data_IF_468847828837
#
_entry.id   IF_468847828837
#
_cell.length_a   1.000
_cell.length_b   1.000
_cell.length_c   1.000
_cell.angle_alpha   90.00
_cell.angle_beta   90.00
_cell.angle_gamma   90.00
#
_symmetry.space_group_name_H-M   'P 1'
#
loop_
_entity.id
_entity.type
_entity.pdbx_description
1 polymer ?
#
# COMPACT_ATOMS: atom_id res chain seq x y z
N UNK A 1 10.44 19.06 -20.83
CA UNK A 1 11.17 18.83 -19.60
C UNK A 1 11.17 18.83 -18.43
N UNK A 2 10.39 18.44 -17.62
CA UNK A 2 9.80 18.56 -16.22
C UNK A 2 11.03 18.91 -14.61
N UNK A 3 10.34 19.66 -14.26
CA UNK A 3 11.31 20.26 -13.20
C UNK A 3 11.64 19.67 -12.33
N UNK A 4 10.89 18.25 -11.80
CA UNK A 4 10.72 17.63 -10.43
C UNK A 4 12.13 16.61 -11.03
N UNK A 5 12.11 16.31 -12.03
CA UNK A 5 13.13 15.08 -12.42
C UNK A 5 14.58 15.77 -12.19
N UNK A 6 14.72 16.75 -12.51
CA UNK A 6 16.30 17.45 -12.17
C UNK A 6 16.61 17.81 -10.83
N UNK A 7 15.32 17.67 -10.07
CA UNK A 7 15.84 17.72 -8.27
C UNK A 7 16.09 16.41 -7.70
N UNK A 8 15.17 15.74 -8.34
CA UNK A 8 15.23 14.18 -8.25
C UNK A 8 16.76 13.38 -8.27
N UNK A 9 17.50 13.58 -9.83
CA UNK A 9 18.96 12.99 -10.32
C UNK A 9 19.83 14.00 -9.21
N UNK A 10 19.50 15.40 -8.74
CA UNK A 10 20.51 15.95 -8.27
C UNK A 10 20.12 15.66 -6.59
N UNK A 11 19.58 15.12 -5.81
CA UNK A 11 19.15 14.58 -4.30
C UNK A 11 20.37 13.46 -4.53
N UNK A 12 20.64 12.45 -5.25
CA UNK A 12 21.02 11.29 -5.40
C UNK A 12 22.32 11.45 -6.36
N UNK A 13 23.26 12.46 -5.84
CA UNK A 13 24.43 12.34 -6.54
C UNK A 13 24.58 11.98 -7.98
N UNK A 14 24.09 12.24 -9.28
CA UNK A 14 23.76 11.83 -10.33
C UNK A 14 23.87 10.60 -10.62
N UNK A 15 23.20 10.03 -12.38
CA UNK A 15 23.23 9.05 -12.97
C UNK A 15 24.48 7.81 -12.70
N UNK A 16 25.47 7.99 -12.39
CA UNK A 16 26.39 6.85 -11.93
C UNK A 16 25.82 6.47 -10.29
N UNK A 17 25.68 6.99 -9.54
CA UNK A 17 25.63 6.53 -8.09
C UNK A 17 24.43 5.84 -8.20
N UNK A 18 23.77 6.08 -8.82
CA UNK A 18 22.42 5.34 -8.90
C UNK A 18 22.73 3.90 -9.52
N UNK A 19 23.21 4.29 -10.59
CA UNK A 19 23.81 3.19 -11.81
C UNK A 19 25.02 1.85 -10.22
N UNK A 20 25.88 2.93 -10.03
CA UNK A 20 26.37 2.24 -8.81
C UNK A 20 25.89 1.15 -7.88
N UNK A 21 24.36 1.62 -7.32
CA UNK A 21 23.75 1.26 -6.71
C UNK A 21 23.02 -0.38 -7.02
N UNK A 22 22.23 0.09 -8.37
CA UNK A 22 22.08 -1.27 -9.09
C UNK A 22 22.90 -1.93 -9.46
N UNK A 23 24.31 -1.79 -9.73
CA UNK A 23 25.21 -2.41 -10.24
C UNK A 23 25.49 -2.91 -8.90
N UNK A 24 25.54 -2.59 -7.78
CA UNK A 24 26.06 -3.74 -6.46
C UNK A 24 24.73 -4.46 -6.11
N UNK A 25 23.75 -3.96 -6.30
CA UNK A 25 22.37 -5.02 -6.29
C UNK A 25 21.76 -5.76 -7.41
N UNK A 26 22.40 -5.61 -8.35
CA UNK A 26 22.24 -6.23 -9.47
C UNK A 26 23.53 -7.41 -9.22
N UNK A 27 24.60 -7.06 -9.38
CA UNK A 27 26.13 -7.94 -9.62
C UNK A 27 26.11 -8.58 -8.57
N UNK A 28 25.21 -8.93 -7.27
CA UNK A 28 25.32 -9.66 -6.60
C UNK A 28 24.84 -10.60 -6.80
N UNK A 29 23.37 -10.77 -7.39
CA UNK A 29 22.09 -11.34 -7.95
C UNK A 29 22.07 -12.34 -9.05
N UNK A 30 22.88 -12.02 -9.89
CA UNK A 30 23.17 -12.66 -11.27
C UNK A 30 24.14 -12.45 -12.14
N UNK A 31 24.98 -12.89 -11.76
CA UNK A 31 26.38 -12.71 -13.65
C UNK A 31 25.98 -12.95 -14.68
N UNK A 32 26.07 -11.71 -15.21
CA UNK A 32 25.43 -11.33 -16.43
C UNK A 32 24.20 -10.24 -16.49
N UNK A 33 23.46 -9.92 -16.13
CA UNK A 33 23.15 -8.88 -15.91
C UNK A 33 23.29 -7.57 -15.96
N UNK A 34 24.31 -7.44 -15.52
CA UNK A 34 25.13 -6.07 -16.03
C UNK A 34 25.77 -6.12 -17.32
N UNK A 35 26.29 -6.70 -18.13
CA UNK A 35 26.50 -6.93 -19.81
C UNK A 35 24.79 -6.50 -20.58
N UNK A 36 23.68 -6.69 -20.02
CA UNK A 36 22.14 -6.20 -20.46
C UNK A 36 22.15 -4.99 -20.29
N UNK A 37 22.60 -4.53 -19.13
CA UNK A 37 22.34 -2.79 -18.82
C UNK A 37 23.40 -1.70 -19.43
N UNK A 38 24.54 -2.88 -19.71
CA UNK A 38 25.75 -1.95 -20.20
C UNK A 38 25.52 -1.45 -21.59
N UNK A 39 24.94 -2.83 -22.25
CA UNK A 39 24.44 -2.38 -23.76
C UNK A 39 22.97 -1.39 -24.27
N UNK A 40 22.53 -1.20 -23.19
CA UNK A 40 21.11 -0.69 -23.37
C UNK A 40 21.41 0.79 -23.47
N UNK A 41 22.42 1.13 -22.52
CA UNK A 41 23.29 2.36 -22.32
C UNK A 41 24.84 2.44 -23.27
N UNK A 42 25.38 1.71 -23.65
CA UNK A 42 26.14 1.67 -24.97
C UNK A 42 25.74 2.63 -25.68
N UNK A 43 25.02 2.89 -26.16
CA UNK A 43 24.78 4.17 -27.32
C UNK A 43 24.01 5.31 -27.21
N UNK A 44 24.40 6.53 -26.21
CA UNK A 44 24.22 7.59 -25.43
C UNK A 44 25.16 8.43 -25.56
N UNK A 45 26.56 8.21 -25.91
CA UNK A 45 27.54 8.50 -25.38
C UNK A 45 27.73 9.88 -26.51
N UNK A 46 26.95 10.04 -27.47
CA UNK A 46 26.94 11.29 -28.08
C UNK A 46 26.05 12.29 -27.53
N UNK A 47 26.74 13.74 -27.45
CA UNK A 47 26.55 15.20 -27.06
C UNK A 47 24.40 15.20 -27.79
N UNK A 48 23.72 14.56 -27.64
CA UNK A 48 22.26 14.68 -28.01
C UNK A 48 21.54 15.02 -27.09
N UNK A 49 20.33 15.80 -27.44
CA UNK A 49 19.16 15.81 -27.04
C UNK A 49 18.21 14.52 -26.64
N UNK A 50 17.89 13.88 -25.78
CA UNK A 50 17.03 12.18 -25.49
C UNK A 50 15.41 13.35 -25.75
N UNK A 51 15.15 13.11 -27.15
CA UNK A 51 14.19 13.62 -27.91
C UNK A 51 12.77 12.76 -27.29
N UNK A 52 12.48 13.36 -26.24
CA UNK A 52 11.26 12.92 -25.15
C UNK A 52 9.89 13.19 -26.30
N UNK A 53 9.80 11.87 -26.78
CA UNK A 53 8.20 11.58 -27.39
C UNK A 53 7.07 12.35 -26.38
N UNK A 54 6.07 12.87 -27.25
CA UNK A 54 5.19 13.74 -26.21
C UNK A 54 4.02 12.52 -25.71
N UNK A 55 3.36 12.70 -24.76
CA UNK A 55 2.64 12.30 -23.47
C UNK A 55 1.41 12.04 -24.25
N UNK A 56 1.11 10.77 -25.36
CA UNK A 56 -0.35 11.26 -26.01
C UNK A 56 -0.03 9.60 -26.97
N UNK A 57 1.46 8.83 -27.40
CA UNK A 57 0.90 7.90 -27.73
C UNK A 57 1.82 6.46 -27.15
N UNK A 58 1.42 5.47 -27.36
CA UNK A 58 2.11 4.23 -26.54
C UNK A 58 2.93 3.73 -26.68
N UNK A 59 3.82 3.12 -26.17
CA UNK A 59 5.24 2.57 -25.99
C UNK A 59 5.86 3.06 -27.40
N UNK A 60 6.80 3.43 -27.92
CA UNK A 60 7.82 3.11 -29.12
C UNK A 60 7.86 1.58 -28.67
N UNK A 61 7.44 0.82 -29.94
CA UNK A 61 7.82 -0.73 -30.44
C UNK A 61 9.21 -0.96 -30.65
N UNK A 62 10.40 -0.92 -29.57
CA UNK A 62 11.45 -1.25 -30.27
C UNK A 62 11.24 -2.88 -30.13
N UNK A 63 10.81 -3.50 -31.26
CA UNK A 63 11.48 -4.92 -31.29
C UNK A 63 13.42 -5.29 -30.98
N UNK A 64 13.31 -5.82 -30.01
CA UNK A 64 14.49 -6.60 -29.39
C UNK A 64 15.12 -5.84 -27.92
N UNK A 65 14.24 -6.09 -27.26
CA UNK A 65 15.05 -6.04 -25.73
C UNK A 65 15.19 -7.58 -25.16
N UNK A 66 16.70 -7.62 -24.77
CA UNK A 66 17.06 -8.90 -24.05
C UNK A 66 16.36 -9.64 -23.27
N UNK A 67 15.39 -9.11 -22.61
CA UNK A 67 14.66 -9.29 -21.56
C UNK A 67 12.89 -10.10 -22.06
N UNK A 68 13.09 -10.14 -23.31
CA UNK A 68 11.92 -10.50 -24.07
C UNK A 68 12.41 -12.27 -24.40
N UNK A 69 13.12 -12.42 -23.83
CA UNK A 69 14.03 -14.23 -24.29
C UNK A 69 13.89 -14.78 -22.90
N UNK A 70 13.99 -14.12 -22.19
CA UNK A 70 14.18 -14.98 -20.79
C UNK A 70 13.24 -15.60 -20.25
N UNK A 71 13.73 -17.00 -19.44
CA UNK A 71 12.75 -18.36 -19.47
C UNK A 71 12.20 -17.80 -17.59
N UNK A 72 11.28 -18.88 -17.80
CA UNK A 72 10.69 -18.55 -16.08
C UNK A 72 11.71 -19.18 -15.06
N UNK A 73 12.10 -19.55 -15.43
CA UNK A 73 13.89 -20.75 -14.00
C UNK A 73 14.91 -19.38 -14.28
N UNK A 74 15.14 -18.42 -15.08
CA UNK A 74 15.78 -17.91 -14.73
C UNK A 74 15.49 -16.24 -13.97
N UNK A 75 13.83 -16.31 -14.43
CA UNK A 75 12.81 -14.81 -13.39
C UNK A 75 13.16 -15.65 -12.22
N UNK A 76 12.70 -16.72 -11.71
CA UNK A 76 12.67 -17.34 -10.46
C UNK A 76 13.87 -17.07 -9.87
N UNK A 77 15.08 -17.52 -10.11
CA UNK A 77 16.51 -17.14 -9.89
C UNK A 77 16.54 -15.87 -9.35
N UNK A 78 16.37 -14.56 -9.60
CA UNK A 78 16.10 -13.51 -9.93
C UNK A 78 15.69 -13.10 -8.44
N UNK A 79 14.96 -13.23 -8.24
CA UNK A 79 13.57 -13.21 -7.22
C UNK A 79 13.71 -13.62 -6.09
N UNK A 80 14.66 -15.07 -6.03
CA UNK A 80 14.97 -15.83 -5.12
C UNK A 80 16.41 -15.00 -4.02
N UNK A 81 16.92 -14.30 -4.88
CA UNK A 81 18.60 -13.39 -4.94
C UNK A 81 18.45 -12.43 -4.54
N UNK A 82 17.37 -11.31 -4.60
CA UNK A 82 17.14 -10.47 -3.87
C UNK A 82 16.26 -10.21 -2.83
N UNK A 83 16.77 -9.48 -1.62
CA UNK A 83 16.12 -8.66 -0.80
C UNK A 83 15.65 -8.11 -1.88
N UNK A 84 14.88 -7.29 -2.93
CA UNK A 84 14.34 -5.94 -3.43
C UNK A 84 13.15 -5.67 -2.56
N UNK A 85 13.17 -4.61 -2.42
CA UNK A 85 11.69 -3.79 -1.40
C UNK A 85 10.95 -3.52 -2.63
N UNK A 86 9.48 -2.60 -1.94
CA UNK A 86 8.80 -2.64 -3.42
C UNK A 86 9.50 -1.57 -4.01
N UNK A 87 10.57 -0.63 -3.36
CA UNK A 87 10.89 0.97 -3.86
C UNK A 87 11.75 0.20 -5.32
N UNK A 88 12.41 -0.94 -4.63
CA UNK A 88 13.46 -0.83 -6.05
C UNK A 88 12.42 -1.98 -7.25
N UNK A 89 11.47 -1.91 -7.06
CA UNK A 89 10.74 -2.29 -8.21
C UNK A 89 10.00 -1.53 -8.77
N UNK A 90 9.43 -0.03 -8.43
CA UNK A 90 9.08 0.90 -9.14
C UNK A 90 10.34 1.67 -10.16
N UNK A 91 11.48 1.66 -9.77
CA UNK A 91 12.80 2.15 -10.07
C UNK A 91 12.69 0.82 -11.03
N UNK A 92 12.75 -0.43 -11.82
CA UNK A 92 12.72 -1.32 -12.28
C UNK A 92 11.63 -1.12 -13.16
N UNK A 93 10.19 -0.67 -12.87
CA UNK A 93 9.59 -0.53 -13.43
C UNK A 93 9.14 0.73 -14.36
N UNK A 94 10.22 1.30 -14.18
CA UNK A 94 10.37 2.86 -14.72
C UNK A 94 11.51 2.38 -16.22
N UNK A 95 12.74 1.55 -15.97
CA UNK A 95 13.53 1.20 -16.66
C UNK A 95 12.62 0.19 -17.94
N UNK A 96 11.99 -0.88 -17.67
CA UNK A 96 11.70 -2.13 -17.99
C UNK A 96 10.24 -2.26 -17.45
N UNK A 97 9.17 -1.52 -18.80
CA UNK A 97 7.76 -1.56 -18.12
C UNK A 97 7.18 -3.24 -18.23
N UNK A 98 8.12 -3.89 -19.44
CA UNK A 98 7.61 -5.22 -19.52
C UNK A 98 7.90 -6.09 -18.77
N UNK A 99 9.33 -5.95 -17.94
CA UNK A 99 9.49 -6.80 -16.17
C UNK A 99 8.81 -6.64 -15.36
N UNK A 100 7.99 -5.78 -15.09
CA UNK A 100 7.39 -5.24 -13.98
C UNK A 100 5.91 -6.48 -13.61
N UNK A 101 5.62 -6.90 -14.25
CA UNK A 101 4.28 -7.71 -14.12
C UNK A 101 4.97 -9.07 -13.75
N UNK A 102 6.62 -9.20 -13.98
CA UNK A 102 6.71 -10.55 -13.67
C UNK A 102 8.13 -10.39 -12.38
N UNK A 103 8.43 -9.60 -12.35
CA UNK A 103 8.94 -8.98 -11.34
C UNK A 103 8.27 -8.77 -10.20
N UNK A 104 6.87 -8.32 -10.15
CA UNK A 104 5.83 -7.90 -8.98
C UNK A 104 5.22 -9.61 -9.04
N UNK A 105 5.19 -10.25 -9.98
CA UNK A 105 4.66 -11.37 -10.17
C UNK A 105 5.72 -12.73 -9.34
N UNK A 106 6.86 -12.47 -8.93
CA UNK A 106 7.88 -12.83 -8.06
C UNK A 106 8.04 -12.28 -6.72
N UNK A 107 7.64 -10.86 -6.32
CA UNK A 107 7.34 -10.21 -5.27
C UNK A 107 6.84 -11.14 -4.47
N UNK A 108 5.47 -11.02 -5.07
CA UNK A 108 4.01 -11.30 -4.60
C UNK A 108 3.99 -13.14 -4.68
N UNK A 109 4.99 -13.64 -5.18
CA UNK A 109 4.36 -15.22 -4.99
C UNK A 109 5.23 -15.28 -3.42
N UNK A 110 5.85 -15.23 -2.96
CA UNK A 110 6.03 -14.98 -1.40
C UNK A 110 5.08 -14.72 -0.70
N UNK A 111 4.01 -13.64 -0.87
CA UNK A 111 3.43 -13.09 -0.45
C UNK A 111 1.55 -14.20 -0.30
N UNK A 112 1.08 -13.88 0.30
CA UNK A 112 -0.36 -14.88 0.95
C UNK A 112 -0.94 -14.47 -0.22
N UNK A 113 -1.71 -14.93 -1.59
CA UNK A 113 -2.82 -14.55 -1.68
C UNK A 113 -3.91 -15.33 -1.44
N UNK A 114 -5.62 -14.35 -0.97
CA UNK A 114 -6.05 -14.40 -0.61
C UNK A 114 -7.47 -14.65 -1.52
N UNK A 115 -8.30 -15.14 -1.90
CA UNK A 115 -9.65 -14.64 -2.74
C UNK A 115 -10.76 -14.17 -2.15
N UNK A 116 -10.64 -13.13 -0.91
CA UNK A 116 -11.33 -12.05 -0.97
C UNK A 116 -10.79 -11.11 0.09
N UNK A 117 -11.18 -9.92 -0.02
CA UNK A 117 -10.91 -9.03 1.40
C UNK A 117 -11.50 -9.19 2.70
N UNK A 118 -12.50 -9.50 2.75
CA UNK A 118 -12.82 -10.52 4.19
C UNK A 118 -11.50 -11.31 4.63
N UNK A 119 -11.36 -12.29 3.61
CA UNK A 119 -10.03 -13.48 4.14
C UNK A 119 -8.80 -12.45 4.20
N UNK A 120 -8.52 -11.15 3.77
CA UNK A 120 -6.92 -10.13 3.58
C UNK A 120 -7.38 -9.85 5.09
N UNK A 121 -8.81 -9.32 5.57
CA UNK A 121 -8.67 -8.71 6.54
C UNK A 121 -8.57 -9.55 7.71
N UNK A 122 -8.99 -10.60 7.58
CA UNK A 122 -9.32 -12.13 8.95
C UNK A 122 -7.61 -12.29 8.94
N UNK A 123 -7.07 -12.50 8.09
CA UNK A 123 -5.42 -13.06 8.42
C UNK A 123 -4.92 -11.68 8.74
N UNK A 124 -4.67 -10.42 8.73
CA UNK A 124 -4.45 -8.85 9.27
C UNK A 124 -4.77 -8.77 10.57
N UNK A 125 -6.15 -9.15 11.11
CA UNK A 125 -6.69 -9.19 12.39
C UNK A 125 -6.20 -10.28 13.22
N UNK A 126 -5.70 -11.59 12.88
CA UNK A 126 -4.98 -12.46 13.43
C UNK A 126 -3.48 -11.78 13.76
N UNK A 127 -2.55 -11.51 12.62
CA UNK A 127 -1.54 -10.71 12.94
C UNK A 127 -1.66 -10.16 13.93
N UNK A 128 -2.32 -8.93 14.00
CA UNK A 128 -2.78 -7.83 14.77
C UNK A 128 -2.86 -8.18 16.28
N UNK A 129 -3.82 -9.10 16.37
CA UNK A 129 -4.09 -9.60 17.71
C UNK A 129 -3.52 -10.58 18.37
N UNK A 130 -2.25 -10.92 18.14
CA UNK A 130 -0.86 -10.79 18.64
C UNK A 130 -0.25 -9.99 19.36
N UNK A 131 -0.23 -8.32 19.05
CA UNK A 131 0.13 -7.25 19.69
C UNK A 131 -0.93 -6.99 20.98
N UNK A 132 -2.53 -7.34 21.07
CA UNK A 132 -3.09 -7.07 21.95
C UNK A 132 -3.01 -8.10 23.10
N UNK A 133 -2.21 -9.31 23.18
CA UNK A 133 -1.54 -10.24 23.71
C UNK A 133 -0.98 -9.47 24.72
N UNK A 134 -0.08 -8.76 24.29
CA UNK A 134 1.39 -8.13 25.42
C UNK A 134 0.58 -6.87 25.91
N UNK A 135 -0.04 -6.47 24.69
CA UNK A 135 -0.57 -4.71 25.03
C UNK A 135 -2.14 -4.60 24.87
N UNK A 136 -2.87 -5.32 26.04
CA UNK A 136 -4.45 -5.01 26.07
C UNK A 136 -4.27 -3.81 25.90
N UNK A 137 -3.99 -2.66 25.83
CA UNK A 137 -4.56 -1.37 25.45
C UNK A 137 -4.51 -0.97 24.15
N UNK A 138 -4.03 -2.03 23.32
CA UNK A 138 -3.88 -1.58 21.47
C UNK A 138 -5.18 -1.50 21.14
N UNK A 139 -4.86 -0.12 19.83
CA UNK A 139 -6.37 0.48 19.51
C UNK A 139 -6.63 -0.39 18.01
N UNK A 140 -7.61 -0.48 17.58
CA UNK A 140 -7.90 -0.96 16.30
C UNK A 140 -9.09 0.09 15.44
N UNK A 141 -8.55 0.78 14.59
CA UNK A 141 -8.87 1.86 13.23
C UNK A 141 -9.48 1.58 12.23
N UNK A 142 -10.54 1.85 11.81
CA UNK A 142 -11.00 2.25 9.97
C UNK A 142 -10.96 3.24 9.41
N UNK A 143 -10.30 4.23 9.17
CA UNK A 143 -10.56 5.43 8.35
C UNK A 143 -10.98 5.19 6.88
N UNK A 144 -12.76 5.75 6.73
CA UNK A 144 -13.59 5.47 5.64
C UNK A 144 -13.78 3.89 6.02
N UNK A 145 -15.46 4.93 7.08
CA UNK A 145 -16.54 4.12 7.38
C UNK A 145 -17.97 3.69 6.36
N UNK A 146 -18.31 5.14 5.82
CA UNK A 146 -19.72 4.80 5.30
C UNK A 146 -20.53 4.46 5.90
N UNK A 147 -21.12 2.96 4.88
CA UNK A 147 -22.41 2.52 5.25
C UNK A 147 -21.90 1.32 6.87
N UNK A 148 -20.73 1.51 7.28
CA UNK A 148 -20.05 0.39 8.70
C UNK A 148 -20.20 -0.70 8.07
N UNK A 149 -20.13 -1.46 7.24
CA UNK A 149 -20.51 -2.73 6.83
C UNK A 149 -19.13 -3.34 7.09
N UNK A 150 -17.66 -2.72 7.09
CA UNK A 150 -16.77 -3.64 7.40
C UNK A 150 -16.33 -3.11 8.70
N UNK A 151 -16.20 -2.17 9.08
CA UNK A 151 -16.24 -1.65 10.56
C UNK A 151 -16.93 -2.66 11.54
N UNK A 152 -18.61 -3.09 10.98
CA UNK A 152 -19.41 -4.17 12.06
C UNK A 152 -18.65 -5.38 11.62
N UNK A 153 -18.45 -5.75 10.38
CA UNK A 153 -17.40 -7.13 10.20
C UNK A 153 -16.25 -7.11 11.19
N UNK A 154 -15.56 -6.32 10.86
CA UNK A 154 -14.18 -6.26 11.76
C UNK A 154 -14.32 -6.07 13.57
N UNK A 155 -15.45 -5.17 13.92
CA UNK A 155 -15.24 -5.69 15.14
C UNK A 155 -15.84 -6.40 15.74
N UNK A 156 -17.38 -7.39 15.30
CA UNK A 156 -17.69 -8.66 15.29
C UNK A 156 -16.61 -9.91 15.50
N UNK A 157 -15.40 -9.74 14.39
CA UNK A 157 -14.42 -10.93 14.30
C UNK A 157 -13.46 -10.07 15.18
N UNK A 158 -12.95 -9.19 15.74
CA UNK A 158 -12.56 -8.72 16.75
C UNK A 158 -13.21 -9.10 18.31
N UNK A 159 -14.20 -9.33 18.20
CA UNK A 159 -14.79 -9.55 20.19
C UNK A 159 -14.96 -11.37 20.10
N UNK A 160 -15.01 -11.69 18.92
CA UNK A 160 -14.74 -13.24 18.92
C UNK A 160 -13.53 -13.64 19.25
N UNK A 161 -12.27 -12.91 18.91
CA UNK A 161 -10.90 -13.16 19.49
C UNK A 161 -10.70 -12.95 20.50
N UNK A 162 -11.01 -11.79 20.86
CA UNK A 162 -11.18 -11.42 22.65
C UNK A 162 -11.69 -12.36 23.82
N UNK A 163 -13.00 -13.14 22.98
CA UNK A 163 -13.55 -13.59 23.94
C UNK A 163 -13.39 -15.01 23.51
N UNK A 164 -12.71 -15.76 23.15
CA UNK A 164 -11.85 -16.73 22.65
C UNK A 164 -10.46 -17.13 23.38
N UNK A 165 -9.80 -15.84 23.75
CA UNK A 165 -8.64 -15.62 24.31
C UNK A 165 -9.03 -15.02 25.96
N UNK A 166 -10.09 -15.32 26.36
CA UNK A 166 -10.46 -15.24 27.53
C UNK A 166 -10.36 -13.11 27.81
N UNK A 167 -10.36 -12.39 26.85
CA UNK A 167 -10.34 -11.22 27.22
C UNK A 167 -11.13 -10.36 27.23
N UNK A 168 -11.71 -10.02 28.32
CA UNK A 168 -12.77 -9.21 28.91
C UNK A 168 -12.34 -7.50 29.35
N UNK A 169 -12.73 -6.85 29.29
CA UNK A 169 -14.05 -6.55 27.87
C UNK A 169 -13.11 -6.51 26.88
N UNK A 170 -13.71 -7.02 25.34
CA UNK A 170 -13.33 -6.66 24.17
C UNK A 170 -12.18 -5.64 23.64
N UNK A 171 -11.46 -5.51 22.77
CA UNK A 171 -10.95 -4.10 22.45
C UNK A 171 -12.33 -3.31 21.75
N UNK A 172 -12.11 -2.30 21.42
CA UNK A 172 -12.70 -1.37 20.98
C UNK A 172 -12.65 -1.08 19.44
N UNK A 173 -12.79 -1.10 18.36
CA UNK A 173 -12.90 -0.54 17.50
C UNK A 173 -13.43 0.85 17.28
N UNK A 174 -12.81 1.66 16.87
CA UNK A 174 -12.88 3.18 16.68
C UNK A 174 -13.16 3.51 14.44
N UNK A 175 -14.50 3.91 14.38
CA UNK A 175 -14.67 4.30 12.94
C UNK A 175 -14.26 5.89 12.64
N UNK A 176 -13.62 6.28 12.00
CA UNK A 176 -13.44 7.54 11.70
C UNK A 176 -13.54 7.69 9.79
N UNK A 177 -15.01 8.93 9.81
CA UNK A 177 -15.81 9.39 8.73
C UNK A 177 -16.02 10.53 8.75
N UNK A 178 -16.25 11.68 7.92
CA UNK A 178 -17.07 12.95 7.55
C UNK A 178 -17.96 12.47 7.57
N UNK A 179 -18.79 11.45 6.89
CA UNK A 179 -20.24 11.26 6.80
C UNK A 179 -20.44 11.86 5.69
N UNK A 180 -19.78 12.06 5.08
CA UNK A 180 -20.64 13.35 3.88
C UNK A 180 -19.95 13.36 2.65
N UNK A 181 -18.97 12.56 2.98
CA UNK A 181 -18.64 11.75 1.50
C UNK A 181 -17.32 12.08 1.44
N UNK A 182 -16.85 12.48 -0.33
CA UNK A 182 -15.39 12.54 -0.05
C UNK A 182 -15.19 14.19 -0.50
N UNK A 183 -13.68 14.49 0.54
CA UNK A 183 -13.34 15.75 0.19
C UNK A 183 -13.17 16.54 -1.05
N UNK A 184 -12.88 15.42 -2.16
CA UNK A 184 -12.38 15.84 -3.11
C UNK A 184 -12.62 15.04 -4.34
N UNK A 185 -12.19 14.80 -5.80
CA UNK A 185 -12.66 14.18 -6.89
C UNK A 185 -11.63 12.84 -6.60
N UNK A 186 -11.88 11.79 -6.98
CA UNK A 186 -11.09 10.61 -6.91
C UNK A 186 -11.90 9.61 -7.89
N UNK A 187 -10.71 8.91 -9.01
CA UNK A 187 -10.91 8.86 -10.21
C UNK A 187 -12.72 9.41 -10.75
N UNK A 188 -13.38 8.20 -11.10
CA UNK A 188 -14.45 9.21 -11.41
C UNK A 188 -16.04 9.07 -10.36
N UNK A 189 -15.45 9.50 -9.19
CA UNK A 189 -15.92 10.33 -8.35
C UNK A 189 -15.97 11.54 -8.08
N UNK A 190 -17.11 12.27 -8.26
CA UNK A 190 -16.99 13.85 -7.52
C UNK A 190 -17.31 13.80 -6.02
N UNK A 191 -16.94 15.01 -5.73
CA UNK A 191 -16.62 15.37 -4.42
C UNK A 191 -18.08 14.93 -3.77
N UNK A 192 -18.34 14.46 -2.23
CA UNK A 192 -19.43 14.01 -1.96
C UNK A 192 -20.03 12.66 -1.67
N UNK A 193 -19.42 11.71 -3.03
CA UNK A 193 -20.32 11.01 -3.93
C UNK A 193 -20.41 9.79 -3.11
N UNK A 194 -19.80 9.62 -1.27
CA UNK A 194 -20.07 8.47 -0.61
C UNK A 194 -21.36 9.78 0.79
N UNK A 195 -21.35 10.38 0.52
CA UNK A 195 -22.72 11.04 1.37
C UNK A 195 -23.37 10.27 2.49
N UNK A 196 -23.66 10.28 3.11
CA UNK A 196 -24.14 9.19 4.29
C UNK A 196 -25.34 10.21 4.93
N UNK A 197 -25.94 11.79 4.25
CA UNK A 197 -26.27 12.69 4.89
C UNK A 197 -25.68 13.39 5.90
N UNK A 198 -24.38 13.21 6.50
CA UNK A 198 -23.76 13.55 7.71
C UNK A 198 -24.23 12.59 8.47
N UNK A 199 -24.74 11.67 8.92
CA UNK A 199 -25.86 10.39 9.17
C UNK A 199 -24.79 9.78 9.80
N UNK A 200 -24.55 8.94 10.94
CA UNK A 200 -23.59 7.75 11.29
C UNK A 200 -24.74 6.16 10.67
N UNK A 201 -23.68 5.66 10.38
CA UNK A 201 -24.77 4.13 10.04
C UNK A 201 -25.44 3.60 11.38
N UNK A 202 -26.99 2.98 11.00
CA UNK A 202 -27.34 2.55 11.71
C UNK A 202 -26.91 1.49 12.14
N UNK A 203 -26.78 0.58 11.42
CA UNK A 203 -26.41 -0.49 11.70
C UNK A 203 -25.44 -0.52 12.97
N UNK A 204 -24.46 0.29 12.77
CA UNK A 204 -23.48 0.62 14.21
C UNK A 204 -23.98 0.65 15.74
N UNK A 205 -25.37 1.62 14.91
CA UNK A 205 -26.13 1.87 16.80
C UNK A 205 -26.12 0.55 17.49
N UNK A 206 -25.90 1.42 18.81
CA UNK A 206 -25.85 0.06 20.34
C UNK A 206 -24.59 -1.19 20.14
N UNK A 207 -23.79 -1.20 19.32
CA UNK A 207 -22.75 -2.01 19.40
C UNK A 207 -21.89 -0.80 20.25
N UNK A 208 -21.56 -1.77 21.61
CA UNK A 208 -20.97 -0.85 22.47
C UNK A 208 -19.34 -1.43 22.67
N UNK A 209 -18.88 -2.03 21.11
CA UNK A 209 -17.48 -2.22 20.73
C UNK A 209 -17.13 -0.98 19.80
N UNK A 210 -17.96 -0.43 19.33
CA UNK A 210 -17.31 0.39 17.97
C UNK A 210 -17.87 2.11 18.90
N UNK A 211 -16.76 2.71 18.53
CA UNK A 211 -17.08 4.16 18.51
C UNK A 211 -16.63 4.60 17.60
N UNK A 212 -17.52 6.01 17.06
CA UNK A 212 -17.88 6.70 15.75
C UNK A 212 -17.14 8.22 16.09
N UNK A 213 -15.56 8.41 15.42
CA UNK A 213 -15.18 9.72 15.26
C UNK A 213 -15.92 10.64 14.34
N UNK A 214 -16.98 11.31 14.21
CA UNK A 214 -17.70 11.68 12.86
C UNK A 214 -17.09 13.14 12.67
N UNK A 215 -16.79 13.59 11.96
CA UNK A 215 -15.68 14.89 10.98
C UNK A 215 -14.66 14.48 9.94
N UNK A 216 -14.24 15.59 9.76
CA UNK A 216 -12.70 14.71 8.57
C UNK A 216 -11.72 14.32 9.76
N UNK A 217 -10.74 13.97 8.99
CA UNK A 217 -9.43 13.37 9.74
C UNK A 217 -8.85 14.24 10.75
N UNK A 218 -8.71 15.39 9.85
CA UNK A 218 -7.21 16.32 10.64
C UNK A 218 -8.25 16.67 12.19
N UNK A 219 -9.65 16.99 12.00
CA UNK A 219 -10.67 17.62 12.95
C UNK A 219 -10.41 16.61 14.15
N UNK A 220 -10.96 15.34 13.88
CA UNK A 220 -11.33 14.01 14.79
C UNK A 220 -9.56 13.32 15.25
N UNK A 221 -9.03 13.11 14.79
CA UNK A 221 -7.71 12.21 14.73
C UNK A 221 -6.69 12.76 16.10
N UNK A 222 -6.43 14.06 16.33
CA UNK A 222 -5.98 14.71 17.56
C UNK A 222 -7.00 14.53 18.64
N UNK A 223 -7.84 14.52 18.61
CA UNK A 223 -9.31 14.36 20.06
C UNK A 223 -8.59 12.61 20.00
N UNK A 224 -8.86 11.86 19.11
CA UNK A 224 -8.66 10.21 19.62
C UNK A 224 -7.21 10.02 20.17
N UNK A 225 -6.05 10.73 19.64
CA UNK A 225 -4.72 10.82 19.95
C UNK A 225 -4.54 11.32 21.74
N UNK A 226 -5.52 12.32 22.12
CA UNK A 226 -5.05 12.70 23.22
C UNK A 226 -5.89 11.98 24.15
N UNK A 227 -7.07 11.26 23.83
CA UNK A 227 -7.89 10.52 24.75
C UNK A 227 -6.88 9.31 24.97
N UNK A 228 -6.74 8.70 24.04
CA UNK A 228 -6.01 7.09 23.89
C UNK A 228 -3.80 7.66 23.73
N UNK A 229 -3.51 8.67 24.75
CA UNK A 229 -2.16 8.91 24.96
C UNK A 229 -1.48 8.36 25.72
N UNK A 230 -0.24 7.82 25.96
CA UNK A 230 0.56 6.93 26.11
C UNK A 230 0.32 5.82 25.88
N UNK A 231 1.49 4.67 26.08
CA UNK A 231 1.55 3.26 26.13
C UNK A 231 0.47 2.62 25.24
N UNK A 232 -0.72 2.98 24.60
CA UNK A 232 -1.74 2.65 23.79
C UNK A 232 -1.49 2.21 22.18
N UNK A 233 -0.37 1.59 21.52
CA UNK A 233 -0.08 1.32 20.18
C UNK A 233 -1.47 0.92 19.24
N UNK A 234 -1.59 1.45 18.12
CA UNK A 234 -2.33 1.08 17.40
C UNK A 234 -2.05 -0.15 16.54
N UNK A 235 -2.93 -1.40 17.37
CA UNK A 235 -2.58 -3.06 16.47
C UNK A 235 -2.85 -2.88 15.12
N UNK A 236 -3.74 -2.25 14.51
CA UNK A 236 -4.95 -2.73 13.46
C UNK A 236 -5.32 -1.09 13.18
N UNK A 237 -4.81 -1.25 11.42
CA UNK A 237 -5.26 0.04 10.49
C UNK A 237 -6.31 -0.54 9.58
N UNK A 238 -7.56 -0.60 9.23
CA UNK A 238 -8.13 -0.48 8.10
C UNK A 238 -8.29 0.55 7.28
N UNK A 239 -7.12 0.56 6.61
CA UNK A 239 -7.17 2.24 5.66
C UNK A 239 -8.25 2.16 3.93
N UNK A 240 -9.10 2.79 4.03
CA UNK A 240 -10.11 2.94 3.14
C UNK A 240 -10.25 4.06 2.77
N UNK A 241 -9.77 5.23 3.05
CA UNK A 241 -10.01 6.75 2.54
C UNK A 241 -9.39 6.76 1.39
N UNK A 242 -9.59 6.21 0.10
CA UNK A 242 -9.71 6.75 -1.40
C UNK A 242 -7.98 7.75 -1.55
N UNK A 243 -8.21 8.44 -1.24
CA UNK A 243 -7.24 9.37 -1.51
C UNK A 243 -6.00 9.61 -0.76
N UNK A 244 -4.92 9.84 -1.57
CA UNK A 244 -3.63 10.19 -1.02
C UNK A 244 -3.71 11.34 -0.20
N UNK A 245 -4.28 12.45 -0.12
CA UNK A 245 -4.78 13.09 1.24
C UNK A 245 -4.99 12.82 2.34
N UNK A 246 -6.06 12.44 2.22
CA UNK A 246 -7.11 11.49 3.51
C UNK A 246 -6.03 10.69 4.09
N UNK A 247 -5.43 9.70 3.09
CA UNK A 247 -4.20 8.49 3.88
C UNK A 247 -3.20 9.43 4.65
N UNK A 248 -2.52 10.25 3.75
CA UNK A 248 -1.24 10.91 4.19
C UNK A 248 -1.82 11.48 5.78
N UNK A 249 -2.68 12.44 5.90
CA UNK A 249 -3.39 13.02 7.21
C UNK A 249 -3.53 12.25 8.16
N UNK A 250 -4.17 10.69 8.20
CA UNK A 250 -4.17 9.99 9.19
C UNK A 250 -2.71 8.82 9.75
N UNK A 251 -2.22 9.02 8.44
CA UNK A 251 -0.54 7.96 8.71
C UNK A 251 0.40 9.21 9.24
N UNK A 252 0.39 10.39 9.03
CA UNK A 252 1.29 11.03 9.73
C UNK A 252 0.71 11.73 11.12
N UNK A 253 -0.05 11.84 11.19
CA UNK A 253 -0.87 12.29 12.83
C UNK A 253 -0.41 11.45 13.62
N UNK A 254 -0.88 10.12 13.05
CA UNK A 254 -0.52 8.32 13.90
C UNK A 254 0.97 8.31 14.47
N UNK A 255 1.94 8.19 12.85
CA UNK A 255 3.09 8.65 12.97
C UNK A 255 3.97 9.47 14.10
N UNK A 256 3.63 10.43 14.13
CA UNK A 256 4.33 11.59 14.93
C UNK A 256 3.77 11.46 16.52
N UNK A 257 2.55 10.65 16.50
CA UNK A 257 2.43 10.26 17.56
C UNK A 257 3.29 9.17 18.58
N UNK A 258 3.61 8.30 17.48
CA UNK A 258 4.27 7.24 17.95
C UNK A 258 3.49 6.06 18.54
N UNK A 259 2.17 6.51 17.55
CA UNK A 259 1.20 5.53 17.67
C UNK A 259 1.07 4.01 16.41
N UNK A 260 1.72 4.21 15.65
CA UNK A 260 2.44 3.00 14.67
C UNK A 260 3.54 2.34 15.04
N UNK A 261 3.65 1.12 15.42
CA UNK A 261 4.62 0.82 16.01
C UNK A 261 5.01 -0.50 15.38
N UNK A 262 6.48 -1.59 15.52
CA UNK A 262 6.72 -2.63 15.43
C UNK A 262 5.45 -3.37 15.84
N UNK A 263 4.84 -4.48 14.74
CA UNK A 263 3.53 -5.05 15.16
C UNK A 263 2.46 -4.79 14.43
N UNK A 264 2.12 -3.31 14.57
CA UNK A 264 1.12 -2.88 13.63
C UNK A 264 1.10 -3.26 12.18
N UNK A 265 -0.05 -3.80 12.05
CA UNK A 265 -0.92 -4.11 11.22
C UNK A 265 -1.79 -3.34 9.90
N UNK A 266 -1.22 -2.65 9.16
CA UNK A 266 -2.13 -1.77 8.29
C UNK A 266 -2.57 -2.64 7.16
N UNK A 267 -4.06 -2.38 6.74
CA UNK A 267 -4.71 -3.11 5.56
C UNK A 267 -5.40 -1.84 4.73
N UNK A 268 -5.01 -1.66 3.38
CA UNK A 268 -5.26 -0.75 2.57
C UNK A 268 -6.31 -1.21 1.75
N UNK A 269 -7.10 -0.72 1.33
CA UNK A 269 -8.11 -1.50 0.78
C UNK A 269 -7.82 -1.30 -1.17
N UNK A 270 -7.37 0.14 -1.31
CA UNK A 270 -6.99 0.92 -2.48
C UNK A 270 -5.44 1.10 -2.54
N UNK A 271 -4.73 0.04 -2.50
CA UNK A 271 -3.46 0.02 -2.62
C UNK A 271 -2.69 -0.04 -3.70
N UNK A 272 -3.17 -0.77 -4.83
CA UNK A 272 -2.44 -0.99 -5.97
C UNK A 272 -3.46 -1.46 -7.13
N UNK A 273 -2.93 -1.87 -8.74
CA UNK A 273 -3.84 -2.42 -9.50
C UNK A 273 -4.97 -1.63 -9.59
N UNK A 274 -5.07 -0.76 -10.03
CA UNK A 274 -5.96 0.63 -10.55
C UNK A 274 -5.27 1.72 -11.57
N UNK A 275 -5.85 1.90 -12.26
CA UNK A 275 -5.01 3.29 -12.90
C UNK A 275 -4.98 4.76 -11.89
N UNK A 276 -3.63 5.02 -11.70
CA UNK A 276 -3.30 6.24 -10.84
C UNK A 276 -3.49 5.47 -9.22
N UNK A 277 -3.43 4.47 -9.10
CA UNK A 277 -3.02 3.82 -7.77
C UNK A 277 -1.77 4.69 -7.04
N UNK A 278 -0.80 4.80 -8.56
CA UNK A 278 1.00 5.26 -7.88
C UNK A 278 0.22 6.64 -6.73
N UNK A 279 -0.47 7.49 -7.37
CA UNK A 279 -0.90 8.37 -6.87
C UNK A 279 -1.92 8.69 -5.48
N UNK A 280 -2.22 7.82 -5.03
CA UNK A 280 -2.95 7.34 -3.59
C UNK A 280 -2.97 6.79 -2.97
N UNK A 281 -3.06 6.08 -2.18
CA UNK A 281 -3.13 5.21 -0.68
C UNK A 281 -0.97 5.26 -0.74
N UNK A 282 -1.26 4.32 -2.10
CA UNK A 282 0.69 3.44 -1.84
C UNK A 282 1.43 4.24 -1.68
N UNK A 283 1.41 5.71 -2.44
CA UNK A 283 2.64 7.20 -2.77
C UNK A 283 1.86 7.59 -1.13
N UNK A 284 1.13 7.84 -0.41
CA UNK A 284 0.86 8.22 1.18
C UNK A 284 1.68 7.58 1.94
N UNK A 285 1.74 5.90 1.46
CA UNK A 285 2.09 5.00 2.52
C UNK A 285 3.66 4.95 2.46
N UNK A 286 4.43 5.43 1.28
CA UNK A 286 5.64 5.27 0.65
C UNK A 286 6.31 6.75 1.38
N UNK A 287 5.76 7.98 1.36
CA UNK A 287 5.96 9.17 1.94
C UNK A 287 6.42 8.95 3.42
N UNK A 288 5.51 8.40 3.54
CA UNK A 288 5.29 7.82 5.14
C UNK A 288 6.48 7.30 5.93
N UNK A 289 6.28 6.18 5.02
CA UNK A 289 7.41 4.90 5.53
C UNK A 289 8.73 5.75 5.25
N UNK A 290 9.21 6.50 4.39
CA UNK A 290 10.37 7.25 4.21
C UNK A 290 10.84 8.19 5.40
N UNK A 291 9.71 9.02 5.96
CA UNK A 291 9.46 10.51 6.63
C UNK A 291 9.78 9.33 7.69
N UNK A 292 9.11 9.39 8.64
CA UNK A 292 9.38 8.23 9.66
C UNK A 292 10.18 7.03 9.59
N UNK A 293 10.65 6.66 8.70
CA UNK A 293 11.56 5.38 8.77
C UNK A 293 10.97 4.19 9.07
N UNK A 294 10.01 3.88 8.28
CA UNK A 294 9.21 2.86 8.77
C UNK A 294 9.97 1.54 7.81
N UNK A 295 9.73 0.27 8.29
CA UNK A 295 9.81 -0.62 7.28
C UNK A 295 8.61 -1.70 7.45
N UNK A 296 8.29 -2.49 6.63
CA UNK A 296 7.38 -3.12 6.49
C UNK A 296 7.36 -4.72 5.72
N UNK A 297 6.07 -5.33 5.93
CA UNK A 297 6.55 -6.66 5.00
C UNK A 297 4.94 -7.01 4.87
N UNK A 298 4.86 -6.93 3.05
CA UNK A 298 3.50 -7.54 3.05
C UNK A 298 3.16 -9.06 3.65
N UNK A 299 1.73 -9.11 4.07
CA UNK A 299 1.38 -10.00 4.45
C UNK A 299 0.47 -11.10 3.70
N UNK A 300 -0.22 -10.77 3.04
CA UNK A 300 -1.38 -11.12 1.70
C UNK A 300 -1.79 -9.79 1.51
N UNK A 301 -2.50 -10.37 0.05
CA UNK A 301 -3.17 -9.47 -0.57
C UNK A 301 -4.60 -10.27 -1.35
N UNK A 302 -5.61 -9.55 -1.57
CA UNK A 302 -6.71 -9.76 -2.46
C UNK A 302 -6.93 -10.02 -3.44
N UNK A 303 -7.03 -11.46 -4.29
CA UNK A 303 -7.11 -11.75 -5.39
C UNK A 303 -8.00 -12.43 -5.82
N UNK A 304 -8.47 -12.69 -7.14
CA UNK A 304 -9.65 -13.56 -8.07
C UNK A 304 -8.40 -14.93 -7.89
N UNK A 305 -9.17 -15.94 -7.98
CA UNK A 305 -8.33 -17.51 -8.10
C UNK A 305 -7.57 -17.73 -9.02
N UNK A 306 -7.68 -16.93 -10.26
CA UNK A 306 -7.15 -17.43 -11.14
C UNK A 306 -6.51 -16.40 -12.12
N UNK A 307 -5.04 -16.12 -12.49
CA UNK A 307 -4.52 -14.77 -13.52
C UNK A 307 -4.77 -14.94 -14.77
N UNK A 308 -5.68 -16.21 -15.25
CA UNK A 308 -6.22 -16.03 -16.47
C UNK A 308 -7.36 -15.90 -17.18
N UNK A 309 -8.34 -15.52 -15.66
CA UNK A 309 -9.63 -15.18 -15.88
C UNK A 309 -9.56 -13.48 -16.63
N UNK A 310 -9.72 -13.44 -17.43
CA UNK A 310 -10.06 -12.48 -18.04
C UNK A 310 -11.37 -11.82 -17.53
N UNK A 311 -10.61 -10.71 -16.84
CA UNK A 311 -11.98 -10.05 -16.55
C UNK A 311 -13.74 -9.96 -17.24
N UNK A 312 -14.59 -10.34 -16.64
CA UNK A 312 -15.74 -9.98 -17.49
C UNK A 312 -16.26 -8.82 -17.43
N UNK A 313 -15.92 -8.15 -18.73
CA UNK A 313 -16.30 -6.63 -18.60
C UNK A 313 -17.41 -5.97 -18.01
N UNK A 314 -17.88 -6.30 -16.89
CA UNK A 314 -18.98 -5.92 -15.97
C UNK A 314 -18.88 -5.09 -14.64
N UNK A 315 -17.74 -4.91 -14.25
CA UNK A 315 -17.24 -3.27 -13.84
C UNK A 315 -15.59 -3.18 -14.17
N UNK A 316 -15.38 -2.23 -13.67
CA UNK A 316 -13.86 -1.98 -14.10
C UNK A 316 -13.21 -1.79 -12.74
N UNK A 317 -13.80 -2.44 -11.73
CA UNK A 317 -13.47 -2.58 -10.52
C UNK A 317 -12.76 -4.31 -10.57
N UNK A 318 -13.52 -5.36 -11.85
CA UNK A 318 -12.76 -6.27 -11.64
C UNK A 318 -11.17 -6.39 -12.59
N UNK A 319 -11.66 -5.39 -13.72
CA UNK A 319 -10.09 -5.05 -14.57
C UNK A 319 -8.86 -5.38 -14.36
N UNK A 320 -8.42 -4.98 -13.23
CA UNK A 320 -7.39 -4.68 -12.35
C UNK A 320 -7.27 -5.92 -11.17
N UNK A 321 -7.79 -6.76 -11.35
CA UNK A 321 -8.03 -7.44 -9.69
C UNK A 321 -6.66 -7.67 -8.73
N UNK A 322 -7.05 -7.24 -7.29
CA UNK A 322 -5.70 -7.36 -6.52
C UNK A 322 -6.20 -5.44 -6.18
N UNK A 323 -7.08 -4.52 -5.25
CA UNK A 323 -6.89 -3.24 -4.96
C UNK A 323 -6.14 -3.16 -3.26
N UNK A 324 -6.73 -4.47 -2.48
CA UNK A 324 -6.43 -4.24 -1.17
C UNK A 324 -4.86 -5.40 -1.13
N UNK A 325 -4.00 -4.82 0.26
CA UNK A 325 -2.82 -5.10 0.60
C UNK A 325 -2.75 -5.13 2.34
N UNK A 326 -2.62 -6.09 2.80
CA UNK A 326 -2.06 -5.80 4.48
C UNK A 326 -0.50 -5.94 4.19
N UNK A 327 -0.55 -4.73 5.20
CA UNK A 327 1.35 -5.08 5.97
C UNK A 327 1.59 -5.03 7.20
N UNK A 328 2.61 -6.08 7.66
CA UNK A 328 3.03 -5.61 9.45
C UNK A 328 4.39 -4.74 9.20
N UNK A 329 3.82 -3.63 10.05
CA UNK A 329 5.26 -3.00 10.68
C UNK A 329 6.66 -3.39 11.50
N UNK A 330 7.75 -3.56 10.41
CA UNK A 330 8.63 -4.35 10.91
C UNK A 330 9.92 -3.64 11.80
N UNK A 331 9.59 -2.11 11.17
CA UNK A 331 10.75 -1.58 11.92
C UNK A 331 9.95 -0.28 11.99
N UNK A 332 9.67 0.81 13.01
CA UNK A 332 9.52 2.42 13.04
C UNK A 332 10.90 3.13 14.29
N UNK A 333 11.52 3.90 13.61
CA UNK A 333 12.25 4.95 14.69
C UNK A 333 11.72 5.97 15.14
N UNK A 334 11.40 6.28 15.97
CA UNK A 334 10.89 7.22 17.25
C UNK A 334 11.63 7.38 17.68
#
# INVERSE_FOLDING_TARGET
MNSSIRSELRMWGGKEQLLGLLREALGKAVPGLLEAVDKEFEGEDGAGEVVVGRVGAGPPQSSGSPFSTMDTEQIKQIAAATTIDATAVDHVAWLLPSAVPKLRSAIFHKVRRVRNRRGLMNIAMDEAFRMVRSNPTSQFLEFGVFKGVDLEFLSKALSKRADASGLTPPPTFHGFDSFTGLPSEWNSYDPGHFDCTGETPSRLRGNQHVVLHKGWFEDTIGGFITEHGGDSPVAFIHADADLYSSTKCFLSRLCAAQKIVVGTVIVFDEYWNYEGWEEGEALAFDEISAEFNLQSKALAYHAPPDDSIAVDNKSAANQYGYKSVAFLITHAKY
#
